data_IF_724319976608
#
_entry.id   IF_724319976608
#
_cell.length_a   1.000
_cell.length_b   1.000
_cell.length_c   1.000
_cell.angle_alpha   90.00
_cell.angle_beta   90.00
_cell.angle_gamma   90.00
#
_symmetry.space_group_name_H-M   'P 1'
#
loop_
_entity.id
_entity.type
_entity.pdbx_description
1 polymer ?
#
# COMPACT_ATOMS: atom_id res chain seq x y z
N UNK A 1 -8.03 -27.52 7.91
CA UNK A 1 -7.95 -25.99 7.67
C UNK A 1 -7.63 -25.37 9.15
N UNK A 2 -5.91 -24.99 8.96
CA UNK A 2 -4.96 -24.76 10.40
C UNK A 2 -5.62 -23.11 11.04
N UNK A 3 -6.77 -23.66 11.85
CA UNK A 3 -7.46 -22.39 12.73
C UNK A 3 -5.82 -21.55 12.97
N UNK A 4 -6.30 -20.04 11.99
CA UNK A 4 -5.57 -18.92 12.53
C UNK A 4 -6.11 -18.10 13.73
N UNK A 5 -5.08 -18.47 14.66
CA UNK A 5 -5.57 -18.14 16.04
C UNK A 5 -5.24 -16.33 15.90
N UNK A 6 -5.81 -15.42 15.82
CA UNK A 6 -5.51 -14.29 16.14
C UNK A 6 -4.45 -14.12 17.16
N UNK A 7 -3.76 -12.62 16.72
CA UNK A 7 -2.58 -12.19 17.29
C UNK A 7 -2.80 -10.98 18.11
N UNK A 8 -2.43 -10.61 18.75
CA UNK A 8 -2.79 -9.61 19.92
C UNK A 8 -1.15 -8.25 19.25
N UNK A 9 -0.60 -8.84 18.67
CA UNK A 9 0.66 -8.00 17.90
C UNK A 9 0.23 -7.83 16.59
N UNK A 10 -0.51 -8.80 15.77
CA UNK A 10 -0.98 -8.25 14.55
C UNK A 10 -2.06 -7.29 14.54
N UNK A 11 -2.62 -7.03 15.90
CA UNK A 11 -3.94 -6.09 15.96
C UNK A 11 -3.59 -4.91 16.18
N UNK A 12 -2.43 -5.00 17.17
CA UNK A 12 -1.20 -3.75 17.52
C UNK A 12 -0.53 -2.71 16.32
N UNK A 13 -0.03 -3.62 15.68
CA UNK A 13 0.40 -3.23 14.15
C UNK A 13 -0.75 -2.68 13.38
N UNK A 14 -1.48 -3.16 12.67
CA UNK A 14 -2.70 -2.86 12.30
C UNK A 14 -2.86 -1.63 12.52
N UNK A 15 -3.21 -1.40 13.86
CA UNK A 15 -3.70 -0.29 14.93
C UNK A 15 -2.74 0.93 14.47
N UNK A 16 -1.60 0.79 14.75
CA UNK A 16 -0.44 1.75 14.27
C UNK A 16 -0.47 2.30 13.29
N UNK A 17 -0.48 1.34 12.21
CA UNK A 17 -0.83 2.07 10.64
C UNK A 17 -1.78 2.28 10.09
N UNK A 18 -2.98 2.10 10.91
CA UNK A 18 -4.17 2.71 10.54
C UNK A 18 -4.12 4.03 11.05
N UNK A 19 -3.29 4.38 12.29
CA UNK A 19 -3.73 5.68 13.19
C UNK A 19 -2.30 6.59 11.82
N UNK A 20 -1.46 5.88 11.47
CA UNK A 20 -0.69 6.71 10.24
C UNK A 20 -1.00 6.46 8.92
N UNK A 21 -2.09 6.20 8.66
CA UNK A 21 -2.79 6.26 7.20
C UNK A 21 -2.23 7.28 5.93
N UNK A 22 -2.83 8.28 6.93
CA UNK A 22 -2.54 9.43 6.03
C UNK A 22 -0.86 9.88 5.64
N UNK A 23 -0.06 9.65 6.72
CA UNK A 23 1.52 9.80 6.25
C UNK A 23 1.72 8.82 5.67
N UNK A 24 1.96 7.70 5.87
CA UNK A 24 2.49 6.43 5.32
C UNK A 24 1.70 6.85 3.44
N UNK A 25 1.07 6.79 3.46
CA UNK A 25 0.38 7.09 1.73
C UNK A 25 1.23 8.32 1.37
N UNK A 26 1.14 9.85 2.17
CA UNK A 26 2.10 10.24 1.58
C UNK A 26 3.49 10.41 1.72
N UNK A 27 4.22 9.72 2.64
CA UNK A 27 5.28 8.85 2.17
C UNK A 27 5.54 8.04 0.67
N UNK A 28 4.40 7.17 0.57
CA UNK A 28 4.78 6.47 -0.72
C UNK A 28 4.59 7.55 -1.74
N UNK A 29 3.42 7.56 -2.00
CA UNK A 29 3.62 9.00 -2.54
C UNK A 29 5.13 9.95 -3.97
N UNK A 30 5.93 10.46 -1.59
CA UNK A 30 6.44 11.41 -2.70
C UNK A 30 8.14 10.35 -2.89
N UNK A 31 8.25 8.99 -2.37
CA UNK A 31 9.76 8.15 -2.20
C UNK A 31 9.17 7.46 -3.96
N UNK A 32 7.54 7.56 -4.72
CA UNK A 32 7.67 7.20 -6.02
C UNK A 32 8.22 7.70 -6.71
N UNK A 33 7.15 9.53 -6.87
CA UNK A 33 7.52 10.15 -7.18
C UNK A 33 9.24 10.89 -7.60
N UNK A 34 9.78 10.57 -6.64
CA UNK A 34 11.16 10.96 -6.46
C UNK A 34 12.07 10.15 -7.11
N UNK A 35 11.70 8.91 -7.46
CA UNK A 35 12.55 7.24 -8.13
C UNK A 35 11.93 7.20 -8.83
N UNK A 36 10.88 7.69 -9.94
CA UNK A 36 10.28 6.86 -10.96
C UNK A 36 9.84 8.34 -11.83
N UNK A 37 10.78 8.78 -12.73
CA UNK A 37 10.38 9.96 -13.57
C UNK A 37 8.98 10.08 -14.38
N UNK A 38 8.20 8.95 -14.90
CA UNK A 38 6.83 8.91 -14.80
C UNK A 38 5.98 9.53 -13.88
N UNK A 39 6.55 9.54 -12.85
CA UNK A 39 5.50 9.71 -11.51
C UNK A 39 5.85 11.24 -11.13
N UNK A 40 6.85 11.41 -10.65
CA UNK A 40 8.08 12.76 -10.73
C UNK A 40 7.17 14.00 -11.43
N UNK A 41 7.26 13.86 -12.80
CA UNK A 41 6.40 14.81 -14.00
C UNK A 41 4.75 14.81 -13.78
N UNK A 42 4.10 13.29 -13.46
CA UNK A 42 2.26 13.22 -13.65
C UNK A 42 2.30 14.83 -13.14
N UNK A 43 0.65 15.16 -14.20
CA UNK A 43 -0.08 15.41 -13.65
C UNK A 43 -0.93 15.28 -12.37
N UNK A 44 -1.82 16.09 -11.59
CA UNK A 44 -2.47 16.06 -10.56
C UNK A 44 -3.16 14.80 -10.47
N UNK A 45 -4.13 15.18 -11.62
CA UNK A 45 -5.24 13.40 -11.62
C UNK A 45 -4.37 12.65 -11.63
N UNK A 46 -3.65 11.88 -12.29
CA UNK A 46 -2.12 10.85 -12.29
C UNK A 46 -2.35 10.69 -10.56
N UNK A 47 -1.30 11.56 -9.93
CA UNK A 47 -1.23 11.48 -8.52
C UNK A 47 -1.88 10.87 -7.44
N UNK A 48 -3.35 12.13 -7.91
CA UNK A 48 -4.53 11.77 -6.66
C UNK A 48 -5.17 9.82 -7.14
N UNK A 49 -4.90 9.61 -7.84
CA UNK A 49 -5.01 8.16 -8.90
C UNK A 49 -4.23 7.21 -7.97
N UNK A 50 -2.62 7.67 -8.09
CA UNK A 50 -1.64 6.87 -7.04
C UNK A 50 -1.92 7.30 -5.67
N UNK A 51 -2.69 8.05 -4.96
CA UNK A 51 -3.02 8.11 -3.77
C UNK A 51 -3.78 7.29 -3.51
N UNK A 52 -5.13 7.34 -4.49
CA UNK A 52 -5.61 6.04 -4.29
C UNK A 52 -5.64 5.07 -3.57
N UNK A 53 -4.62 4.27 -4.78
CA UNK A 53 -4.22 3.10 -5.16
C UNK A 53 -3.40 2.82 -3.86
N UNK A 54 -2.57 3.24 -3.09
CA UNK A 54 -1.53 3.38 -2.06
C UNK A 54 -2.68 3.30 -0.84
N UNK A 55 -4.11 4.06 -1.00
CA UNK A 55 -4.35 3.96 0.10
C UNK A 55 -5.65 2.25 0.30
N UNK A 56 -5.70 2.04 -0.97
CA UNK A 56 -6.18 0.91 -0.79
C UNK A 56 -5.61 -0.20 -0.96
N UNK A 57 -4.42 -0.24 -0.95
CA UNK A 57 -3.17 -1.48 -0.41
C UNK A 57 -3.29 -1.69 1.07
N UNK A 58 -3.10 -0.07 1.29
CA UNK A 58 -2.65 0.24 2.99
C UNK A 58 -4.30 -0.53 3.58
N UNK A 59 -5.40 -0.50 3.56
CA UNK A 59 -6.85 -0.26 3.77
C UNK A 59 -6.99 -1.96 3.81
N UNK A 60 -6.32 -2.34 2.73
CA UNK A 60 -6.41 -3.88 2.54
C UNK A 60 -5.49 -4.65 3.55
N UNK A 61 -3.95 -4.28 3.37
CA UNK A 61 -3.33 -4.68 4.46
C UNK A 61 -3.02 -4.69 5.79
N UNK A 62 -4.28 -3.83 6.25
CA UNK A 62 -4.85 -3.79 7.97
C UNK A 62 -5.95 -4.49 8.26
N UNK A 63 -6.69 -4.65 7.21
CA UNK A 63 -7.80 -5.73 7.56
C UNK A 63 -6.94 -6.90 7.56
N UNK A 64 -6.17 -7.47 6.29
CA UNK A 64 -5.04 -8.68 6.62
C UNK A 64 -4.61 -9.00 8.39
N UNK A 65 -3.72 -8.08 8.70
CA UNK A 65 -3.22 -7.75 9.72
C UNK A 65 -4.55 -7.81 11.24
N UNK A 66 -5.61 -7.46 11.04
CA UNK A 66 -6.81 -7.59 12.10
C UNK A 66 -7.30 -8.88 11.92
N UNK A 67 -7.53 -9.37 10.95
CA UNK A 67 -8.54 -10.48 10.41
C UNK A 67 -7.26 -12.12 10.84
N UNK A 68 -6.06 -11.74 10.31
CA UNK A 68 -5.27 -12.67 10.48
C UNK A 68 -5.07 -13.83 9.35
N UNK A 69 -6.16 -13.49 7.99
CA UNK A 69 -6.13 -14.10 7.06
C UNK A 69 -5.46 -13.61 5.92
N UNK A 70 -5.02 -14.52 4.87
CA UNK A 70 -4.61 -13.81 3.45
C UNK A 70 -5.80 -13.23 2.55
N UNK A 71 -5.57 -12.18 2.32
CA UNK A 71 -6.81 -11.41 1.02
C UNK A 71 -6.94 -12.35 0.19
N UNK A 72 -8.25 -12.54 -0.20
CA UNK A 72 -8.74 -13.06 -1.27
C UNK A 72 -8.46 -12.62 -2.59
N UNK A 73 -8.42 -13.28 -3.64
CA UNK A 73 -8.15 -12.80 -4.98
C UNK A 73 -8.94 -11.69 -5.65
N UNK A 74 -10.42 -12.02 -5.37
CA UNK A 74 -11.42 -10.91 -5.56
C UNK A 74 -11.11 -9.26 -4.72
N UNK A 75 -10.69 -9.29 -3.89
CA UNK A 75 -9.99 -8.49 -3.25
C UNK A 75 -9.10 -7.24 -3.92
N UNK A 76 -8.25 -7.46 -4.79
CA UNK A 76 -7.82 -7.11 -5.57
C UNK A 76 -8.04 -6.43 -7.18
N UNK A 77 -9.46 -6.99 -7.08
CA UNK A 77 -9.87 -6.34 -8.02
C UNK A 77 -9.90 -4.76 -8.65
N UNK A 78 -9.42 -3.80 -7.80
CA UNK A 78 -9.10 -2.57 -7.90
C UNK A 78 -7.44 -2.35 -8.29
N UNK A 79 -6.80 -3.32 -8.29
CA UNK A 79 -5.68 -3.20 -8.62
C UNK A 79 -6.07 -3.21 -10.20
N UNK A 80 -6.53 -3.78 -10.74
CA UNK A 80 -7.39 -3.98 -12.46
C UNK A 80 -7.94 -2.39 -13.21
N UNK A 81 -8.04 -2.05 -12.49
CA UNK A 81 -9.09 -0.29 -12.61
C UNK A 81 -7.60 0.73 -12.73
N UNK A 82 -6.92 0.26 -11.55
CA UNK A 82 -5.41 1.42 -11.53
C UNK A 82 -4.73 1.03 -12.44
N UNK A 83 -4.14 0.20 -12.53
CA UNK A 83 -3.34 -0.61 -14.18
C UNK A 83 -4.07 0.02 -15.40
N UNK A 84 -5.51 -0.20 -15.49
CA UNK A 84 -5.71 0.17 -16.81
C UNK A 84 -6.12 1.97 -17.06
N UNK A 85 -6.23 2.60 -15.93
CA UNK A 85 -5.71 3.64 -16.25
C UNK A 85 -4.51 4.47 -16.14
N UNK A 86 -3.39 3.52 -15.52
CA UNK A 86 -1.75 4.19 -15.68
C UNK A 86 -1.74 3.63 -17.47
N UNK A 87 -2.37 2.30 -17.76
CA UNK A 87 -1.72 1.82 -19.49
C UNK A 87 -2.34 3.08 -20.39
N UNK A 88 -3.53 3.43 -20.24
CA UNK A 88 -4.43 4.55 -21.01
C UNK A 88 -3.49 5.91 -20.77
N UNK A 89 -2.73 6.52 -20.02
CA UNK A 89 -1.36 7.46 -19.48
C UNK A 89 -0.80 7.10 -19.84
N UNK A 90 0.14 6.03 -20.55
CA UNK A 90 1.48 5.69 -20.96
C UNK A 90 1.97 5.22 -20.16
N UNK A 91 2.08 4.68 -18.76
CA UNK A 91 2.76 4.41 -17.71
C UNK A 91 2.96 3.41 -17.79
N UNK A 92 4.62 2.92 -18.22
CA UNK A 92 4.97 1.18 -18.52
C UNK A 92 4.68 0.27 -17.14
N UNK A 93 4.21 -0.83 -17.58
CA UNK A 93 4.04 -2.00 -16.74
C UNK A 93 5.25 -1.70 -15.76
N UNK A 94 6.53 -1.98 -16.05
CA UNK A 94 7.60 -2.05 -14.80
C UNK A 94 7.32 -0.67 -13.82
N UNK A 95 7.14 0.37 -14.24
CA UNK A 95 6.79 1.51 -13.51
C UNK A 95 5.79 1.68 -12.35
N UNK A 96 4.98 0.95 -12.98
CA UNK A 96 3.75 0.91 -12.04
C UNK A 96 3.94 -0.74 -11.17
N UNK A 97 5.10 -1.74 -12.05
CA UNK A 97 5.82 -2.38 -10.44
C UNK A 97 6.03 -2.10 -9.73
N UNK A 98 7.05 -0.97 -9.80
CA UNK A 98 8.16 -0.40 -9.09
C UNK A 98 7.46 0.28 -8.37
N UNK A 99 6.31 0.92 -8.70
CA UNK A 99 5.52 2.05 -8.18
C UNK A 99 5.14 1.41 -6.57
N UNK A 100 4.71 0.20 -6.94
CA UNK A 100 3.95 -0.61 -6.06
C UNK A 100 5.05 -1.10 -5.00
N UNK A 101 5.93 -1.52 -5.39
CA UNK A 101 7.32 -2.17 -4.68
C UNK A 101 8.05 -0.97 -3.85
N UNK A 102 8.24 0.42 -4.41
CA UNK A 102 8.41 1.58 -3.32
C UNK A 102 7.38 1.96 -2.26
N UNK A 103 6.28 2.03 -2.36
CA UNK A 103 5.12 1.84 -1.58
C UNK A 103 5.55 0.79 0.03
N UNK A 104 5.53 -0.47 -0.49
CA UNK A 104 5.76 -1.35 0.10
C UNK A 104 6.96 -1.77 1.40
N UNK A 105 8.00 -0.86 0.52
CA UNK A 105 8.88 -0.33 1.20
C UNK A 105 8.72 0.32 2.48
N UNK A 106 8.55 1.46 2.51
CA UNK A 106 7.59 2.10 3.29
C UNK A 106 6.49 1.50 4.32
N UNK A 107 5.91 1.04 3.66
CA UNK A 107 4.87 0.22 5.37
C UNK A 107 5.74 -0.48 5.77
N UNK A 108 7.01 -1.48 4.85
CA UNK A 108 7.76 -2.44 6.01
C UNK A 108 8.18 -1.61 7.10
N UNK A 109 8.80 -0.81 6.71
CA UNK A 109 9.65 -0.25 7.59
C UNK A 109 8.44 0.35 9.00
N UNK A 110 7.53 1.14 8.70
CA UNK A 110 6.30 1.03 9.64
C UNK A 110 5.77 -0.18 10.37
N UNK A 111 6.04 -1.51 9.93
CA UNK A 111 5.49 -2.42 9.96
C UNK A 111 6.39 -2.81 11.70
N UNK A 112 7.50 -2.89 11.20
CA UNK A 112 8.61 -3.20 11.98
C UNK A 112 8.77 -1.84 12.73
N UNK A 113 8.57 -0.97 12.74
CA UNK A 113 8.83 -0.01 13.72
C UNK A 113 7.28 -0.01 14.93
N UNK A 114 6.70 -0.08 14.22
CA UNK A 114 5.11 -0.75 15.21
C UNK A 114 5.68 -2.25 15.81
N UNK A 115 6.37 -3.54 15.54
CA UNK A 115 6.72 -4.10 15.91
C UNK A 115 7.49 -4.40 17.55
N UNK A 116 8.46 -3.48 17.13
CA UNK A 116 9.42 -2.63 18.04
C UNK A 116 8.63 -1.91 19.31
N UNK A 117 7.92 -1.28 19.37
CA UNK A 117 6.70 -0.72 20.18
C UNK A 117 5.58 -1.45 20.90
N UNK A 118 5.36 -2.71 20.12
CA UNK A 118 4.19 -3.78 20.61
C UNK A 118 4.82 -5.09 21.45
N UNK A 119 6.53 -5.38 21.79
CA UNK A 119 7.43 -6.10 22.59
C UNK A 119 7.60 -5.51 24.03
#
# INVERSE_FOLDING_TARGET
MATVRESPGAALIAEALEARREELIGLGLEEIKARLPAYGRADPSLLEDVRGHIGEHHDLLCAVLRRGRPAAARQFEFVGTHAALRARRGIALADFLEAFRSYHNVVWDAVLDASEQSG
#
